data_IF_342949363517
#
_entry.id   IF_342949363517
#
_cell.length_a   1.000
_cell.length_b   1.000
_cell.length_c   1.000
_cell.angle_alpha   90.00
_cell.angle_beta   90.00
_cell.angle_gamma   90.00
#
_symmetry.space_group_name_H-M   'P 1'
#
loop_
_entity.id
_entity.type
_entity.pdbx_description
1 polymer ?
#
# COMPACT_ATOMS: atom_id res chain seq x y z
N UNK A 1 37.87 -21.22 18.37
CA UNK A 1 37.93 -21.18 17.47
C UNK A 1 39.68 -21.32 16.81
N UNK A 2 40.27 -21.97 15.66
CA UNK A 2 41.30 -21.70 15.52
C UNK A 2 41.46 -20.48 14.00
N UNK A 3 42.50 -20.28 14.09
CA UNK A 3 42.67 -19.21 12.87
C UNK A 3 41.58 -19.91 11.95
N UNK A 4 41.79 -21.23 11.12
CA UNK A 4 41.41 -21.70 10.30
C UNK A 4 39.81 -21.92 9.81
N UNK A 5 39.44 -21.99 11.47
CA UNK A 5 37.70 -22.22 11.76
C UNK A 5 37.28 -20.97 11.32
N UNK A 6 37.96 -19.88 11.74
CA UNK A 6 37.32 -18.24 12.12
C UNK A 6 37.38 -18.14 10.67
N UNK A 7 38.27 -18.14 9.60
CA UNK A 7 38.23 -17.84 7.77
C UNK A 7 37.26 -18.40 7.42
N UNK A 8 37.06 -19.68 7.62
CA UNK A 8 35.75 -20.75 7.10
C UNK A 8 34.53 -20.00 7.44
N UNK A 9 34.85 -20.04 8.69
CA UNK A 9 33.25 -19.26 9.32
C UNK A 9 33.15 -18.05 8.62
N UNK A 10 33.75 -16.78 8.76
CA UNK A 10 34.00 -15.41 8.37
C UNK A 10 32.78 -15.59 6.43
N UNK A 11 34.04 -16.46 5.81
CA UNK A 11 33.80 -17.38 4.27
C UNK A 11 32.51 -17.59 4.34
N UNK A 12 32.10 -18.36 5.11
CA UNK A 12 30.55 -19.29 4.71
C UNK A 12 29.34 -18.00 5.42
N UNK A 13 29.67 -17.10 6.14
CA UNK A 13 28.71 -16.02 6.59
C UNK A 13 28.77 -15.00 5.52
N UNK A 14 29.84 -14.61 5.02
CA UNK A 14 29.94 -13.95 3.75
C UNK A 14 28.95 -14.24 2.17
N UNK A 15 29.79 -15.59 2.03
CA UNK A 15 28.67 -16.00 1.20
C UNK A 15 27.07 -16.24 1.13
N UNK A 16 26.76 -16.43 2.54
CA UNK A 16 25.15 -16.30 2.74
C UNK A 16 24.50 -15.08 2.84
N UNK A 17 25.44 -13.99 3.25
CA UNK A 17 25.20 -12.41 3.00
C UNK A 17 25.18 -12.01 1.57
N UNK A 18 25.79 -12.60 0.68
CA UNK A 18 26.62 -12.20 -0.37
C UNK A 18 24.50 -12.46 -1.43
N UNK A 19 24.13 -13.59 -0.98
CA UNK A 19 22.61 -13.91 -1.16
C UNK A 19 21.83 -12.40 -0.91
N UNK A 20 22.09 -11.57 0.16
CA UNK A 20 20.99 -10.95 0.78
C UNK A 20 20.95 -9.47 -0.90
N UNK A 21 22.29 -9.69 -1.50
CA UNK A 21 22.40 -8.38 -2.80
C UNK A 21 21.56 -9.11 -4.24
N UNK A 22 21.09 -10.50 -3.91
CA UNK A 22 20.86 -10.88 -5.20
C UNK A 22 19.35 -10.02 -5.59
N UNK A 23 19.11 -10.07 -6.70
CA UNK A 23 17.97 -9.56 -7.17
C UNK A 23 16.35 -10.47 -6.63
N UNK A 24 16.22 -11.63 -6.42
CA UNK A 24 15.21 -12.28 -5.71
C UNK A 24 16.27 -13.38 -4.37
N UNK A 25 16.17 -12.36 -3.36
CA UNK A 25 16.51 -12.44 -2.11
C UNK A 25 15.69 -13.98 -1.28
N UNK A 26 16.02 -15.20 -1.03
CA UNK A 26 14.90 -15.91 -0.62
C UNK A 26 16.01 -16.31 0.84
N UNK A 27 15.01 -15.87 1.97
CA UNK A 27 15.55 -17.12 3.12
C UNK A 27 16.03 -18.45 2.89
N UNK A 28 14.93 -19.19 2.48
CA UNK A 28 14.53 -20.73 2.35
C UNK A 28 16.10 -20.82 1.39
N UNK A 29 16.66 -20.36 0.53
CA UNK A 29 17.27 -20.77 -0.56
C UNK A 29 18.93 -20.24 0.16
N UNK A 30 18.67 -18.77 1.09
CA UNK A 30 19.94 -18.89 2.11
C UNK A 30 20.50 -20.13 3.18
N UNK A 31 19.17 -20.34 3.55
CA UNK A 31 19.55 -21.83 5.00
C UNK A 31 19.88 -22.96 4.20
N UNK A 32 19.37 -23.25 2.78
CA UNK A 32 20.03 -24.23 2.17
C UNK A 32 21.47 -23.95 1.95
N UNK A 33 21.48 -23.18 1.38
CA UNK A 33 23.18 -22.88 0.95
C UNK A 33 24.14 -22.95 2.53
N UNK A 34 23.61 -22.92 3.28
CA UNK A 34 24.36 -22.43 4.58
C UNK A 34 24.37 -23.41 5.30
N UNK A 35 23.34 -24.41 5.16
CA UNK A 35 23.75 -26.12 5.26
C UNK A 35 24.57 -26.98 4.21
N UNK A 36 23.88 -26.53 3.20
CA UNK A 36 25.17 -27.22 2.49
C UNK A 36 26.75 -27.13 2.23
N UNK A 37 27.36 -25.93 2.67
CA UNK A 37 28.43 -25.23 3.13
C UNK A 37 28.80 -25.86 4.40
N UNK A 38 27.93 -26.03 5.05
CA UNK A 38 28.38 -26.01 6.83
C UNK A 38 28.45 -27.76 6.76
N UNK A 39 27.88 -28.34 6.09
CA UNK A 39 28.03 -30.08 5.97
C UNK A 39 29.27 -30.21 5.23
N UNK A 40 29.65 -29.71 4.63
CA UNK A 40 30.65 -29.84 3.27
C UNK A 40 32.04 -29.58 4.14
N UNK A 41 32.07 -28.27 5.42
CA UNK A 41 33.28 -28.34 6.11
C UNK A 41 33.24 -29.21 7.12
N UNK A 42 32.30 -29.83 7.46
CA UNK A 42 32.07 -30.05 8.99
C UNK A 42 32.69 -32.03 8.28
N UNK A 43 32.42 -32.36 6.97
CA UNK A 43 32.85 -33.62 6.96
C UNK A 43 34.26 -33.65 6.32
N UNK A 44 35.19 -34.15 6.72
CA UNK A 44 36.52 -34.62 5.67
C UNK A 44 36.40 -35.70 4.79
N UNK A 45 36.40 -35.66 3.71
CA UNK A 45 36.65 -36.23 2.38
C UNK A 45 37.83 -35.66 1.62
N UNK A 46 38.81 -36.05 1.23
CA UNK A 46 40.37 -36.01 0.70
C UNK A 46 39.75 -36.10 -0.47
N UNK A 47 39.87 -35.46 -2.16
CA UNK A 47 39.39 -34.50 -2.46
C UNK A 47 38.99 -33.19 -2.20
N UNK A 48 37.58 -33.30 -1.73
CA UNK A 48 36.77 -32.42 -2.36
C UNK A 48 36.85 -31.62 -0.75
N UNK A 49 36.77 -32.14 0.48
CA UNK A 49 36.64 -31.52 1.87
C UNK A 49 37.71 -31.43 2.73
N UNK A 50 37.40 -30.36 3.19
CA UNK A 50 38.62 -30.63 4.77
C UNK A 50 37.45 -30.32 6.16
N UNK A 51 37.28 -30.81 6.58
CA UNK A 51 36.50 -31.40 7.68
C UNK A 51 37.54 -30.41 8.76
N UNK A 52 37.29 -29.19 8.85
CA UNK A 52 37.34 -28.21 9.43
C UNK A 52 36.72 -27.65 10.99
N UNK A 53 35.03 -27.86 10.86
CA UNK A 53 34.58 -28.50 12.25
C UNK A 53 33.85 -29.20 12.14
N UNK A 54 34.24 -29.83 13.77
CA UNK A 54 33.82 -30.67 14.64
C UNK A 54 32.11 -30.58 14.45
N UNK A 55 30.95 -31.56 14.82
CA UNK A 55 30.14 -31.62 14.81
C UNK A 55 29.22 -31.13 16.15
N UNK A 56 29.85 -30.29 17.22
CA UNK A 56 29.71 -29.47 18.36
C UNK A 56 29.86 -28.47 17.69
N UNK A 57 30.85 -27.91 17.11
CA UNK A 57 30.61 -26.25 15.97
C UNK A 57 30.32 -26.27 15.86
N UNK A 58 29.31 -27.31 14.66
CA UNK A 58 28.64 -27.07 13.26
C UNK A 58 27.35 -26.75 13.84
N UNK A 59 26.65 -27.17 14.97
CA UNK A 59 25.75 -27.07 15.76
C UNK A 59 25.43 -25.73 16.45
N UNK A 60 26.78 -24.83 17.12
CA UNK A 60 26.63 -23.55 17.53
C UNK A 60 26.83 -22.46 16.36
N UNK A 61 27.35 -22.76 15.21
CA UNK A 61 27.62 -22.45 14.05
C UNK A 61 26.11 -21.75 13.69
N UNK A 62 25.54 -22.79 13.93
CA UNK A 62 23.67 -22.80 13.39
C UNK A 62 23.24 -22.03 14.47
N UNK A 63 23.28 -22.25 15.35
CA UNK A 63 22.67 -21.92 16.76
C UNK A 63 22.79 -20.01 16.72
N UNK A 64 24.15 -19.64 15.92
CA UNK A 64 24.51 -18.54 16.27
C UNK A 64 24.28 -17.82 14.89
N UNK A 65 23.79 -18.37 13.55
CA UNK A 65 23.72 -18.14 12.74
C UNK A 65 22.14 -18.05 12.43
N UNK A 66 21.15 -18.83 13.09
CA UNK A 66 19.95 -18.39 13.35
C UNK A 66 19.58 -17.17 13.98
N UNK A 67 20.26 -17.19 15.28
CA UNK A 67 20.45 -15.54 16.28
C UNK A 67 20.61 -14.22 16.00
N UNK A 68 21.21 -14.82 14.62
CA UNK A 68 21.80 -13.66 14.46
C UNK A 68 21.68 -12.94 12.81
N UNK A 69 22.35 -13.47 11.71
CA UNK A 69 21.46 -13.21 10.37
C UNK A 69 20.76 -13.73 9.95
N UNK A 70 20.16 -15.09 10.13
CA UNK A 70 18.81 -15.72 9.92
C UNK A 70 17.56 -14.82 10.67
N UNK A 71 17.35 -14.55 11.58
CA UNK A 71 16.53 -13.61 12.49
C UNK A 71 16.14 -12.55 12.02
N UNK A 72 17.43 -11.89 11.22
CA UNK A 72 17.36 -10.42 10.54
C UNK A 72 17.61 -10.38 9.40
N UNK A 73 17.09 -11.55 8.94
CA UNK A 73 17.51 -12.02 6.92
C UNK A 73 16.41 -10.68 6.27
N UNK A 74 15.51 -10.23 6.50
CA UNK A 74 14.36 -9.58 5.87
C UNK A 74 14.91 -8.05 6.10
N UNK A 75 15.66 -7.73 6.95
CA UNK A 75 16.56 -6.27 7.47
C UNK A 75 17.42 -6.00 5.96
N UNK A 76 18.23 -7.18 6.51
CA UNK A 76 19.39 -7.07 5.31
C UNK A 76 18.84 -7.06 4.24
N UNK A 77 18.23 -7.51 3.11
CA UNK A 77 17.75 -7.55 2.15
C UNK A 77 16.81 -5.99 2.15
N UNK A 78 15.94 -5.81 3.04
CA UNK A 78 14.98 -4.24 2.53
C UNK A 78 16.72 -3.15 2.77
N UNK A 79 17.66 -3.36 3.30
CA UNK A 79 18.94 -2.50 3.73
C UNK A 79 19.62 -2.74 1.99
N UNK A 80 19.47 -3.15 1.20
CA UNK A 80 20.18 -3.72 -0.31
C UNK A 80 19.13 -3.97 -1.13
N UNK A 81 17.61 -3.58 -0.99
CA UNK A 81 17.14 -3.15 -2.05
C UNK A 81 17.23 -1.91 -2.55
N UNK A 82 16.72 -1.91 -4.49
CA UNK A 82 17.03 -0.41 -4.82
C UNK A 82 16.24 -0.12 -4.63
N UNK A 83 16.27 1.74 -3.95
CA UNK A 83 14.88 2.21 -3.83
C UNK A 83 14.28 2.70 -5.35
N UNK A 84 13.11 2.42 -6.02
CA UNK A 84 12.50 2.64 -7.24
C UNK A 84 11.61 4.33 -6.82
N UNK A 85 11.95 4.98 -7.15
CA UNK A 85 11.14 6.25 -6.91
C UNK A 85 10.03 5.78 -8.34
N UNK A 86 9.22 5.86 -8.08
CA UNK A 86 7.91 6.15 -9.08
C UNK A 86 7.11 7.32 -9.22
N UNK A 87 7.34 8.37 -10.51
CA UNK A 87 7.26 9.55 -10.19
C UNK A 87 5.57 9.62 -11.73
N UNK A 88 4.18 9.45 -11.11
CA UNK A 88 2.93 8.93 -11.39
C UNK A 88 2.73 10.62 -12.12
N UNK A 89 2.78 10.97 -12.88
CA UNK A 89 1.93 12.36 -13.60
C UNK A 89 0.78 11.58 -14.10
N UNK A 90 -0.43 12.13 -13.96
CA UNK A 90 -2.02 12.00 -14.88
C UNK A 90 -1.35 13.37 -15.89
N UNK A 91 -1.71 12.71 -17.03
CA UNK A 91 -2.07 13.80 -18.29
C UNK A 91 -3.49 13.99 -18.26
N UNK A 92 -3.92 15.19 -18.23
CA UNK A 92 -4.95 15.58 -17.98
C UNK A 92 -5.37 15.25 -19.38
N UNK A 93 -6.60 14.54 -19.17
CA UNK A 93 -7.50 14.46 -20.63
C UNK A 93 -7.98 15.21 -20.54
N UNK A 94 -8.43 16.19 -21.91
CA UNK A 94 -8.58 17.10 -22.25
C UNK A 94 -9.98 17.06 -22.78
N UNK A 95 -10.20 15.86 -22.32
CA UNK A 95 -12.14 14.82 -22.57
C UNK A 95 -12.77 15.25 -21.54
N UNK A 96 -12.63 16.17 -20.75
CA UNK A 96 -13.87 15.97 -19.49
C UNK A 96 -14.79 17.38 -19.67
N UNK A 97 -14.13 17.79 -20.94
CA UNK A 97 -15.05 19.26 -21.96
C UNK A 97 -15.85 18.95 -23.12
N UNK A 98 -15.78 17.34 -23.11
CA UNK A 98 -16.81 17.47 -24.60
C UNK A 98 -18.32 17.48 -24.55
N UNK A 99 -18.83 18.33 -23.95
CA UNK A 99 -20.14 19.11 -24.39
C UNK A 99 -20.97 18.62 -25.34
N UNK A 100 -21.02 17.36 -25.34
CA UNK A 100 -22.05 16.54 -26.78
C UNK A 100 -22.58 16.96 -26.28
N UNK A 101 -23.88 17.89 -27.66
CA UNK A 101 -24.98 18.27 -27.93
C UNK A 101 -26.28 17.12 -27.00
N UNK A 102 -26.80 17.43 -25.98
CA UNK A 102 -27.77 16.28 -25.71
C UNK A 102 -28.85 16.46 -26.77
N UNK A 103 -29.46 14.72 -27.49
CA UNK A 103 -29.67 14.94 -28.79
C UNK A 103 -31.29 14.50 -28.28
N UNK A 104 -32.20 16.11 -28.36
CA UNK A 104 -33.03 15.92 -27.40
C UNK A 104 -34.27 14.94 -27.83
N UNK A 105 -33.98 14.61 -29.52
CA UNK A 105 -34.86 13.55 -30.21
C UNK A 105 -35.10 12.06 -29.35
N UNK A 106 -34.29 11.67 -27.75
CA UNK A 106 -34.55 10.96 -26.84
C UNK A 106 -35.18 11.35 -25.69
N UNK A 107 -35.24 12.81 -25.43
CA UNK A 107 -36.23 13.10 -24.24
C UNK A 107 -37.23 12.12 -24.55
N UNK A 108 -37.22 11.33 -22.75
CA UNK A 108 -38.40 10.27 -22.91
C UNK A 108 -39.26 10.95 -21.28
N UNK A 109 -40.20 11.25 -20.76
CA UNK A 109 -40.36 11.41 -19.59
C UNK A 109 -39.86 10.06 -18.70
N UNK A 110 -39.16 10.57 -17.60
CA UNK A 110 -38.73 9.57 -16.30
C UNK A 110 -40.06 8.41 -16.04
N UNK A 111 -41.23 9.21 -16.22
CA UNK A 111 -42.10 8.13 -15.47
C UNK A 111 -43.10 6.88 -16.67
N UNK A 112 -42.66 7.59 -17.82
CA UNK A 112 -43.14 6.81 -18.87
C UNK A 112 -42.28 5.58 -18.78
N UNK A 113 -40.75 5.18 -18.34
CA UNK A 113 -39.61 3.93 -18.45
C UNK A 113 -40.10 3.16 -17.23
N UNK A 114 -40.62 2.39 -17.68
CA UNK A 114 -41.06 1.12 -16.80
C UNK A 114 -39.84 1.03 -15.59
N UNK A 115 -38.26 0.79 -16.12
CA UNK A 115 -37.14 0.50 -15.01
C UNK A 115 -37.45 1.51 -13.56
N UNK A 116 -37.97 2.79 -14.03
CA UNK A 116 -38.09 3.62 -13.11
C UNK A 116 -39.32 4.42 -12.48
N UNK A 117 -40.40 3.82 -12.81
CA UNK A 117 -41.79 3.71 -12.21
C UNK A 117 -41.86 3.85 -10.55
N UNK A 118 -41.50 2.44 -10.16
CA UNK A 118 -41.06 2.40 -8.82
C UNK A 118 -40.71 3.60 -7.95
N UNK A 119 -39.52 4.25 -8.76
CA UNK A 119 -39.09 5.58 -7.98
C UNK A 119 -40.05 6.82 -7.71
N UNK A 120 -40.94 6.83 -8.28
CA UNK A 120 -41.94 7.86 -8.52
C UNK A 120 -43.42 7.68 -7.95
N UNK A 121 -43.26 6.50 -7.84
CA UNK A 121 -44.66 6.18 -6.91
C UNK A 121 -44.48 6.07 -5.87
N UNK A 122 -43.49 6.38 -4.79
CA UNK A 122 -43.13 7.04 -3.36
C UNK A 122 -43.27 8.00 -3.10
N UNK A 123 -43.52 8.84 -4.06
CA UNK A 123 -43.85 10.63 -4.22
C UNK A 123 -45.26 11.18 -4.10
N UNK A 124 -46.36 9.66 -4.89
CA UNK A 124 -47.63 10.04 -4.83
C UNK A 124 -48.43 9.47 -3.67
N UNK A 125 -47.79 8.69 -2.57
CA UNK A 125 -48.79 8.49 -1.23
C UNK A 125 -48.31 9.29 0.11
N UNK A 126 -47.18 10.33 -0.34
CA UNK A 126 -47.16 11.31 0.67
C UNK A 126 -48.08 12.40 0.34
N UNK A 127 -48.95 12.84 -0.52
CA UNK A 127 -50.17 13.94 -0.67
C UNK A 127 -51.44 14.09 -0.08
N UNK A 128 -51.37 12.63 0.95
CA UNK A 128 -52.47 13.22 2.13
C UNK A 128 -53.05 14.57 2.60
N UNK A 129 -53.25 14.94 1.91
CA UNK A 129 -54.36 16.69 2.50
C UNK A 129 -53.54 16.74 3.79
N UNK A 130 -52.83 17.44 4.49
CA UNK A 130 -52.74 18.21 5.32
C UNK A 130 -52.73 19.74 4.93
N UNK A 131 -53.17 20.37 4.75
CA UNK A 131 -53.19 22.21 5.09
C UNK A 131 -53.55 22.65 6.58
N UNK A 132 -52.10 22.69 6.97
CA UNK A 132 -51.99 23.69 8.04
C UNK A 132 -51.46 24.63 8.08
N UNK A 133 -51.79 25.91 8.07
CA UNK A 133 -51.22 27.06 8.21
C UNK A 133 -49.93 27.49 8.49
N UNK A 134 -49.01 26.62 9.30
CA UNK A 134 -48.10 26.65 10.09
C UNK A 134 -46.39 26.99 8.93
N UNK A 135 -46.82 26.16 7.52
CA UNK A 135 -45.62 25.73 7.05
C UNK A 135 -45.11 27.06 5.95
N UNK A 136 -45.89 28.48 5.98
CA UNK A 136 -45.86 29.71 5.50
C UNK A 136 -44.24 30.07 6.05
N UNK A 137 -44.18 30.43 7.33
CA UNK A 137 -43.39 30.30 8.28
C UNK A 137 -41.95 30.04 7.98
N UNK A 138 -41.71 28.56 7.43
CA UNK A 138 -40.18 28.14 7.08
C UNK A 138 -39.64 28.34 5.89
N UNK A 139 -41.01 29.20 4.93
CA UNK A 139 -39.88 29.75 3.77
C UNK A 139 -39.06 30.91 3.66
N UNK A 140 -39.55 32.15 4.53
CA UNK A 140 -38.77 33.21 5.38
C UNK A 140 -37.88 33.09 6.01
N UNK A 141 -36.66 32.43 5.52
CA UNK A 141 -35.32 32.50 6.40
C UNK A 141 -35.10 33.70 6.61
N UNK A 142 -34.23 33.62 7.80
CA UNK A 142 -34.15 34.80 8.60
C UNK A 142 -33.37 35.94 7.47
N UNK A 143 -33.65 37.14 7.60
CA UNK A 143 -32.38 38.13 6.68
C UNK A 143 -32.07 39.10 7.02
N UNK A 144 -31.44 38.38 8.54
CA UNK A 144 -30.33 38.56 9.32
C UNK A 144 -29.03 38.64 8.74
N UNK A 145 -29.01 37.44 7.83
CA UNK A 145 -27.41 37.01 7.29
C UNK A 145 -27.43 37.83 6.17
N UNK A 146 -28.00 38.65 5.09
CA UNK A 146 -27.65 39.07 4.16
C UNK A 146 -27.33 40.71 4.61
N UNK A 147 -28.15 41.24 5.68
CA UNK A 147 -27.60 42.39 6.33
C UNK A 147 -26.42 42.67 6.90
N UNK A 148 -26.17 41.45 7.55
CA UNK A 148 -24.23 41.66 8.24
C UNK A 148 -23.05 41.32 7.44
N UNK A 149 -23.65 40.83 6.19
CA UNK A 149 -22.82 40.77 5.37
C UNK A 149 -22.86 42.19 4.40
N UNK A 150 -23.42 42.70 4.12
CA UNK A 150 -23.88 44.12 3.16
C UNK A 150 -23.22 45.08 3.96
N UNK A 151 -23.33 44.83 5.54
CA UNK A 151 -22.69 46.14 6.38
C UNK A 151 -21.01 45.61 6.37
N UNK A 152 -20.75 44.70 6.20
CA UNK A 152 -19.14 43.94 6.69
C UNK A 152 -18.52 44.05 5.32
N UNK A 153 -19.24 44.88 4.19
CA UNK A 153 -18.41 44.97 2.97
C UNK A 153 -17.95 46.39 3.08
N UNK A 154 -19.41 47.46 3.31
CA UNK A 154 -19.23 48.81 3.16
C UNK A 154 -18.05 49.19 4.23
N UNK A 155 -17.58 48.81 5.50
CA UNK A 155 -16.63 49.18 6.29
C UNK A 155 -15.62 48.34 6.02
N UNK A 156 -14.96 47.67 4.98
CA UNK A 156 -14.03 47.53 4.30
C UNK A 156 -13.13 48.14 3.29
N UNK A 157 -14.18 48.94 2.47
CA UNK A 157 -13.71 50.07 1.31
C UNK A 157 -13.91 51.18 1.49
N UNK A 158 -13.79 51.56 2.95
CA UNK A 158 -13.75 53.06 3.63
C UNK A 158 -12.42 52.43 4.38
N UNK A 159 -11.69 51.87 3.73
CA UNK A 159 -9.99 52.75 4.69
C UNK A 159 -9.27 52.55 3.89
#
# INVERSE_FOLDING_TARGET
FTVEKASTFLSLMKAVHDLTFSPNPSETAAQTLFQDILQRHSWHNPPASVGVFSNADARQIRDFADKTLFRHFQMYVFAYTEQKEISIRCAEDPLVHRTLPLHMKHEVDPREVPQLRDMFDDLAVGAHDVKTPEMESIIRGPTEIDEIFDSAIEAHLSL
#
